data_IF_090096828013
#
_entry.id   IF_090096828013
#
_cell.length_a   1.000
_cell.length_b   1.000
_cell.length_c   1.000
_cell.angle_alpha   90.00
_cell.angle_beta   90.00
_cell.angle_gamma   90.00
#
_symmetry.space_group_name_H-M   'P 1'
#
loop_
_entity.id
_entity.type
_entity.pdbx_description
1 polymer ?
#
# COMPACT_ATOMS: atom_id res chain seq x y z
N UNK A 1 -23.45 -53.45 27.80
CA UNK A 1 -23.10 -53.41 29.53
C UNK A 1 -21.49 -52.67 29.73
N UNK A 2 -21.29 -51.79 30.42
CA UNK A 2 -22.09 -50.63 30.47
C UNK A 2 -20.86 -49.42 30.63
N UNK A 3 -21.25 -47.99 29.69
CA UNK A 3 -21.79 -46.68 30.63
C UNK A 3 -20.11 -46.25 30.83
N UNK A 4 -19.67 -45.36 30.74
CA UNK A 4 -19.61 -43.95 30.76
C UNK A 4 -18.87 -43.37 31.91
N UNK A 5 -17.91 -42.63 31.33
CA UNK A 5 -17.38 -41.66 32.62
C UNK A 5 -17.01 -40.78 31.51
N UNK A 6 -18.21 -39.56 31.45
CA UNK A 6 -17.94 -38.30 30.46
C UNK A 6 -17.51 -37.87 31.63
N UNK A 7 -15.83 -37.17 31.31
CA UNK A 7 -15.14 -35.91 31.70
C UNK A 7 -15.29 -34.53 30.44
N UNK A 8 -16.26 -33.80 30.22
CA UNK A 8 -16.30 -32.64 30.04
C UNK A 8 -15.08 -31.48 30.31
N UNK A 9 -14.38 -31.93 28.89
CA UNK A 9 -13.88 -30.11 28.84
C UNK A 9 -13.80 -29.45 27.23
N UNK A 10 -14.58 -28.86 27.12
CA UNK A 10 -14.98 -27.91 25.86
C UNK A 10 -13.61 -26.81 26.40
N UNK A 11 -12.77 -27.26 25.35
CA UNK A 11 -11.33 -25.67 25.38
C UNK A 11 -11.50 -25.10 23.73
N UNK A 12 -12.11 -24.65 23.47
CA UNK A 12 -12.19 -23.87 22.40
C UNK A 12 -11.21 -23.76 21.88
N UNK A 13 -10.69 -23.45 20.63
CA UNK A 13 -10.35 -22.31 19.51
C UNK A 13 -9.21 -21.96 19.75
N UNK A 14 -7.73 -22.38 18.12
CA UNK A 14 -7.32 -21.50 18.10
C UNK A 14 -6.22 -22.10 17.04
N UNK A 15 -6.25 -22.11 15.66
CA UNK A 15 -5.52 -22.06 14.86
C UNK A 15 -4.75 -21.10 14.47
N UNK A 16 -3.48 -21.35 15.36
CA UNK A 16 -2.39 -20.49 15.18
C UNK A 16 -1.44 -20.05 13.94
N UNK A 17 -2.12 -20.09 12.76
CA UNK A 17 -1.40 -19.69 11.72
C UNK A 17 -0.02 -18.19 12.38
N UNK A 18 1.25 -18.67 12.42
CA UNK A 18 2.41 -17.57 12.67
C UNK A 18 2.23 -16.90 11.34
N UNK A 19 1.43 -16.09 11.33
CA UNK A 19 2.28 -15.16 10.23
C UNK A 19 2.61 -14.34 10.55
N UNK A 20 4.31 -14.56 10.42
CA UNK A 20 4.93 -13.52 10.60
C UNK A 20 4.60 -11.77 10.04
N UNK A 21 4.57 -10.77 9.95
CA UNK A 21 4.86 -9.45 9.46
C UNK A 21 3.75 -9.19 9.28
N UNK A 22 2.12 -8.95 9.17
CA UNK A 22 1.65 -8.16 9.14
C UNK A 22 1.94 -6.65 9.79
N UNK A 23 2.60 -6.06 8.99
CA UNK A 23 3.16 -4.65 9.34
C UNK A 23 1.94 -3.82 9.58
N UNK A 24 1.32 -3.02 9.86
CA UNK A 24 0.20 -2.41 10.57
C UNK A 24 0.19 -1.83 9.00
N UNK A 25 -0.94 -2.55 8.00
CA UNK A 25 -1.22 -1.36 6.96
C UNK A 25 -2.10 -0.45 7.72
N UNK A 26 -1.90 1.08 7.69
CA UNK A 26 -2.20 2.15 7.76
C UNK A 26 -3.77 1.66 6.50
N UNK A 27 -4.41 0.87 6.87
CA UNK A 27 -5.17 0.85 5.64
C UNK A 27 -6.34 1.53 6.17
N UNK A 28 -6.81 2.44 5.65
CA UNK A 28 -7.53 3.57 4.94
C UNK A 28 -7.30 4.96 4.76
N UNK A 29 -8.32 5.97 4.63
CA UNK A 29 -8.29 7.18 4.24
C UNK A 29 -7.07 7.93 4.83
N UNK A 30 -6.55 7.49 5.87
CA UNK A 30 -5.91 8.34 6.25
C UNK A 30 -3.93 8.17 5.56
N UNK A 31 -3.93 7.01 5.08
CA UNK A 31 -2.39 6.49 4.42
C UNK A 31 -2.87 7.13 2.98
N UNK A 32 -3.87 7.23 2.45
CA UNK A 32 -3.98 8.03 0.96
C UNK A 32 -4.04 9.50 1.28
N UNK A 33 -4.81 10.13 2.39
CA UNK A 33 -4.39 11.51 2.44
C UNK A 33 -2.67 11.91 2.63
N UNK A 34 -2.32 10.93 3.58
CA UNK A 34 -0.41 11.36 3.65
C UNK A 34 0.47 10.79 2.34
N UNK A 35 -0.16 9.83 1.77
CA UNK A 35 0.25 9.53 -0.03
C UNK A 35 0.40 10.52 -0.74
N UNK A 36 -1.22 11.27 -0.70
CA UNK A 36 -1.55 12.52 -1.72
C UNK A 36 -0.45 13.22 -1.04
N UNK A 37 -0.10 13.58 0.17
CA UNK A 37 0.52 14.86 0.42
C UNK A 37 1.89 14.73 0.08
N UNK A 38 2.63 13.52 -0.08
CA UNK A 38 3.60 12.84 -0.28
C UNK A 38 4.26 13.27 -1.61
N UNK A 39 2.82 12.51 -2.38
CA UNK A 39 3.01 12.98 -4.25
C UNK A 39 3.56 14.22 -4.39
N UNK A 40 2.61 15.33 -3.82
CA UNK A 40 2.78 16.80 -4.35
C UNK A 40 4.20 17.32 -4.06
N UNK A 41 4.16 17.01 -2.50
CA UNK A 41 5.56 17.46 -2.34
C UNK A 41 6.93 17.10 -2.87
N UNK A 42 6.69 15.61 -3.37
CA UNK A 42 7.78 15.30 -3.66
C UNK A 42 8.12 14.09 -5.03
N UNK A 43 7.22 14.21 -5.65
CA UNK A 43 7.40 13.23 -6.72
C UNK A 43 6.41 14.27 -8.27
N UNK A 44 5.70 15.28 -7.19
CA UNK A 44 4.68 16.06 -8.73
C UNK A 44 6.04 16.96 -9.38
N UNK A 45 7.17 17.02 -8.71
CA UNK A 45 8.10 18.33 -9.44
C UNK A 45 8.38 17.33 -11.30
N UNK A 46 8.66 16.29 -10.51
CA UNK A 46 9.47 15.52 -11.72
C UNK A 46 8.19 14.08 -12.45
N UNK A 47 7.01 13.83 -11.74
CA UNK A 47 6.11 13.11 -12.38
C UNK A 47 4.55 13.24 -12.61
N UNK A 48 4.11 12.93 -13.58
CA UNK A 48 2.86 13.04 -13.62
C UNK A 48 2.07 11.89 -12.45
N UNK A 49 0.38 11.43 -12.31
CA UNK A 49 -0.25 10.77 -12.07
C UNK A 49 -1.07 11.11 -12.64
N UNK A 50 -1.89 10.35 -13.32
CA UNK A 50 -3.00 10.42 -14.63
C UNK A 50 -3.17 11.82 -15.25
N UNK A 51 -1.85 12.23 -15.77
CA UNK A 51 -1.71 12.98 -16.69
C UNK A 51 -2.12 14.55 -15.95
N UNK A 52 -2.03 14.16 -15.00
CA UNK A 52 -2.64 16.15 -13.20
C UNK A 52 -1.38 17.11 -13.65
N UNK A 53 -0.07 16.78 -13.62
CA UNK A 53 0.91 17.65 -13.33
C UNK A 53 1.36 17.79 -14.82
N UNK A 54 2.21 18.86 -14.87
CA UNK A 54 3.00 19.10 -15.99
C UNK A 54 3.94 19.56 -15.89
N UNK A 55 4.93 18.98 -16.81
CA UNK A 55 6.33 19.20 -17.53
C UNK A 55 7.23 18.46 -16.92
N UNK A 56 6.65 17.44 -16.67
CA UNK A 56 7.08 15.86 -15.59
C UNK A 56 8.25 15.09 -16.88
N UNK A 57 9.23 15.33 -16.59
CA UNK A 57 10.09 14.41 -17.56
C UNK A 57 9.77 13.17 -16.41
N UNK A 58 9.74 12.62 -15.54
CA UNK A 58 9.81 10.94 -15.10
C UNK A 58 8.10 10.48 -15.50
N UNK A 59 7.49 11.16 -16.78
CA UNK A 59 6.15 10.60 -16.94
C UNK A 59 5.51 10.43 -16.08
N UNK A 60 4.34 9.69 -16.59
CA UNK A 60 3.03 8.95 -15.83
C UNK A 60 3.03 7.96 -15.01
N UNK A 61 2.98 7.82 -13.62
CA UNK A 61 3.21 6.63 -12.78
C UNK A 61 2.16 6.24 -12.75
N UNK A 62 1.30 6.50 -12.77
CA UNK A 62 -0.28 5.43 -13.08
C UNK A 62 -0.21 4.56 -14.54
N UNK A 63 0.45 4.84 -15.31
CA UNK A 63 0.50 4.12 -16.68
C UNK A 63 1.53 2.93 -16.37
N UNK A 64 2.84 2.77 -15.53
CA UNK A 64 3.86 1.52 -15.05
C UNK A 64 3.20 0.52 -14.70
N UNK A 65 1.51 0.41 -14.14
CA UNK A 65 1.37 -0.90 -13.40
C UNK A 65 2.09 -1.78 -12.64
N UNK A 66 2.32 -0.57 -11.93
CA UNK A 66 3.25 -1.64 -10.31
C UNK A 66 2.66 -1.56 -9.46
N UNK A 67 3.09 -3.04 -8.93
CA UNK A 67 2.61 -3.37 -7.11
C UNK A 67 2.82 -1.96 -6.28
N UNK A 68 2.63 -1.76 -5.54
CA UNK A 68 2.58 -1.19 -3.75
C UNK A 68 3.95 -1.25 -3.40
N UNK A 69 4.06 -2.48 -3.65
CA UNK A 69 5.59 -3.10 -2.80
C UNK A 69 6.72 -2.57 -3.87
N UNK A 70 6.42 -2.75 -5.37
CA UNK A 70 7.19 -2.21 -6.13
C UNK A 70 7.47 -0.66 -5.91
N UNK A 71 6.14 0.15 -6.40
CA UNK A 71 5.96 1.63 -5.76
C UNK A 71 7.15 1.81 -4.63
N UNK A 72 7.01 1.61 -3.54
CA UNK A 72 7.53 1.77 -2.37
C UNK A 72 9.03 1.51 -2.37
N UNK A 73 9.39 0.49 -3.24
CA UNK A 73 10.90 0.09 -3.58
C UNK A 73 11.50 0.79 -4.40
N UNK A 74 10.91 1.66 -5.44
CA UNK A 74 11.25 2.52 -6.47
C UNK A 74 11.18 4.06 -6.10
N UNK A 75 10.18 4.40 -5.15
CA UNK A 75 10.19 5.68 -4.24
C UNK A 75 11.42 5.59 -3.18
N UNK A 76 12.08 4.57 -2.98
CA UNK A 76 13.39 4.71 -1.54
C UNK A 76 14.26 4.27 -2.24
N UNK A 77 14.69 4.52 -4.01
CA UNK A 77 16.26 4.51 -5.04
C UNK A 77 16.32 5.36 -5.90
N UNK A 78 14.89 6.38 -6.02
CA UNK A 78 14.54 7.22 -6.98
C UNK A 78 14.80 8.07 -6.21
N UNK A 79 15.61 9.48 -6.72
CA UNK A 79 16.10 10.41 -6.04
C UNK A 79 14.66 11.72 -5.73
N UNK A 80 14.39 11.56 -4.51
CA UNK A 80 13.48 12.22 -3.82
C UNK A 80 14.05 13.25 -2.43
N UNK A 81 13.84 13.96 -2.08
CA UNK A 81 14.43 14.47 -1.18
C UNK A 81 13.47 15.62 -0.50
N UNK A 82 13.49 15.43 0.76
CA UNK A 82 14.00 14.29 1.68
C UNK A 82 14.27 13.40 1.69
N UNK A 83 14.98 12.43 1.60
CA UNK A 83 14.61 10.37 1.59
C UNK A 83 13.66 9.62 2.22
N UNK A 84 12.64 9.52 1.86
CA UNK A 84 11.36 8.88 2.42
C UNK A 84 11.58 7.96 3.40
N UNK A 85 10.93 7.65 4.57
CA UNK A 85 10.78 6.90 5.52
C UNK A 85 9.98 5.51 4.71
N UNK A 86 10.64 4.36 5.41
CA UNK A 86 9.03 3.26 5.06
C UNK A 86 8.34 3.40 5.07
N UNK A 87 7.22 3.84 6.29
CA UNK A 87 6.15 4.63 6.13
C UNK A 87 5.67 5.27 5.10
N UNK A 88 6.36 6.31 4.93
CA UNK A 88 6.15 7.37 3.83
C UNK A 88 5.96 6.67 2.34
N UNK A 89 7.39 5.84 1.96
CA UNK A 89 7.24 5.54 0.74
C UNK A 89 5.96 4.22 0.35
N UNK A 90 5.60 3.58 1.23
CA UNK A 90 4.71 2.54 1.48
C UNK A 90 2.98 3.77 0.86
N UNK A 91 2.96 4.69 2.41
CA UNK A 91 1.71 5.49 1.78
C UNK A 91 1.66 6.08 0.30
N UNK A 92 2.55 6.82 -0.01
CA UNK A 92 2.74 7.52 -1.39
C UNK A 92 2.25 6.21 -2.37
N UNK A 93 3.31 4.95 -2.67
CA UNK A 93 3.02 3.74 -3.04
C UNK A 93 1.00 3.05 -3.27
N UNK A 94 0.45 3.21 -2.26
CA UNK A 94 -0.65 3.29 -1.56
C UNK A 94 -1.62 3.83 -2.68
N UNK A 95 -1.40 5.33 -2.23
CA UNK A 95 -1.74 6.62 -3.09
C UNK A 95 -1.94 6.22 -4.45
N UNK A 96 -0.08 6.08 -5.25
CA UNK A 96 -0.33 5.91 -6.57
C UNK A 96 -0.92 4.80 -7.15
N UNK A 97 -1.28 3.63 -6.32
CA UNK A 97 -1.81 2.72 -6.74
C UNK A 97 -3.19 2.48 -6.88
N UNK A 98 -3.50 3.33 -5.88
CA UNK A 98 -5.34 3.72 -6.19
C UNK A 98 -5.86 4.33 -6.58
N UNK A 99 -4.93 5.79 -7.36
CA UNK A 99 -5.43 6.54 -8.65
C UNK A 99 -5.20 5.28 -9.65
N UNK A 100 -4.00 4.51 -10.15
CA UNK A 100 -3.71 3.94 -11.13
C UNK A 100 -5.01 2.43 -11.45
N UNK A 101 -5.59 1.97 -10.23
CA UNK A 101 -7.09 0.99 -9.80
C UNK A 101 -8.04 2.06 -10.54
N UNK A 102 -8.02 3.41 -10.15
CA UNK A 102 -9.29 3.91 -10.38
C UNK A 102 -9.59 4.34 -11.71
N UNK A 103 -8.18 4.78 -12.37
CA UNK A 103 -8.30 5.07 -14.28
C UNK A 103 -8.57 3.89 -14.73
N UNK A 104 -8.20 2.87 -14.45
CA UNK A 104 -8.60 1.28 -15.09
C UNK A 104 -9.53 0.88 -14.79
N UNK A 105 -10.32 0.42 -13.98
CA UNK A 105 -11.53 1.00 -13.85
C UNK A 105 -12.84 1.83 -14.41
N UNK A 106 -12.78 3.03 -15.11
CA UNK A 106 -13.27 3.43 -15.81
C UNK A 106 -13.10 4.07 -17.30
N UNK A 107 -11.79 3.03 -17.89
CA UNK A 107 -11.11 3.02 -19.09
C UNK A 107 -11.88 1.50 -19.76
N UNK A 108 -12.18 0.64 -18.96
CA UNK A 108 -12.74 -0.40 -19.35
C UNK A 108 -14.61 -0.75 -19.40
#
# INVERSE_FOLDING_TARGET
MRASAVIGVVCALAVGATGCGGAGRASGAGALHRGRQIFARSCAACHTLAGRERGAVGGDLAALRLSVADLASFARVMPVRPRLSRADALAVAEYIHSVAASLRRRGG
#
